data_IF_102539826032
#
_entry.id   IF_102539826032
#
_cell.length_a   1.000
_cell.length_b   1.000
_cell.length_c   1.000
_cell.angle_alpha   90.00
_cell.angle_beta   90.00
_cell.angle_gamma   90.00
#
_symmetry.space_group_name_H-M   'P 1'
#
loop_
_entity.id
_entity.type
_entity.pdbx_description
1 polymer ?
#
# COMPACT_ATOMS: atom_id res chain seq x y z
N UNK A 1 22.95 -3.34 10.89
CA UNK A 1 21.46 -4.20 9.90
C UNK A 1 21.63 -5.44 10.78
N UNK A 2 20.71 -5.48 11.83
CA UNK A 2 20.33 -6.92 12.47
C UNK A 2 20.45 -8.06 11.64
N UNK A 3 20.91 -9.42 12.16
CA UNK A 3 20.93 -10.52 11.36
C UNK A 3 19.18 -10.71 10.95
N UNK A 4 18.31 -10.35 11.76
CA UNK A 4 16.83 -10.65 11.42
C UNK A 4 16.50 -9.60 10.17
N UNK A 5 16.91 -8.44 10.26
CA UNK A 5 16.77 -7.50 9.40
C UNK A 5 17.36 -8.36 8.12
N UNK A 6 18.30 -8.88 7.78
CA UNK A 6 18.65 -8.63 6.71
C UNK A 6 18.32 -9.72 5.94
N UNK A 7 18.45 -10.91 6.39
CA UNK A 7 17.28 -11.85 6.16
C UNK A 7 15.85 -11.90 5.93
N UNK A 8 15.12 -10.81 6.20
CA UNK A 8 13.34 -10.88 6.24
C UNK A 8 13.61 -9.90 4.94
N UNK A 9 14.17 -8.89 4.63
CA UNK A 9 14.01 -7.94 4.15
C UNK A 9 13.83 -8.49 2.23
N UNK A 10 14.53 -8.99 1.88
CA UNK A 10 14.50 -9.96 0.31
C UNK A 10 13.13 -10.62 0.65
N UNK A 11 12.81 -11.24 1.31
CA UNK A 11 11.52 -12.18 1.32
C UNK A 11 10.36 -11.66 1.48
N UNK A 12 10.26 -10.39 2.19
CA UNK A 12 9.23 -9.70 2.26
C UNK A 12 8.97 -8.88 1.21
N UNK A 13 9.94 -7.91 0.60
CA UNK A 13 10.08 -7.55 -0.80
C UNK A 13 9.08 -8.44 -1.83
N UNK A 14 10.24 -9.77 -1.76
CA UNK A 14 9.34 -10.62 -2.87
C UNK A 14 7.80 -11.17 -2.60
N UNK A 15 7.26 -10.74 -1.26
CA UNK A 15 5.80 -11.28 -1.03
C UNK A 15 5.88 -12.39 -0.77
N UNK A 16 7.01 -13.20 -0.49
CA UNK A 16 7.06 -14.48 0.63
C UNK A 16 6.21 -14.34 1.94
N UNK A 17 5.91 -15.55 2.33
CA UNK A 17 5.33 -15.70 3.90
C UNK A 17 6.48 -15.88 4.48
N UNK A 18 7.22 -15.39 5.39
CA UNK A 18 8.21 -15.80 6.21
C UNK A 18 7.82 -16.10 7.89
N UNK A 19 8.32 -16.67 8.85
CA UNK A 19 8.44 -16.94 10.10
C UNK A 19 10.10 -16.71 10.49
N UNK A 20 9.76 -15.66 11.40
CA UNK A 20 10.87 -15.53 12.01
C UNK A 20 11.48 -15.29 13.30
N UNK A 21 12.56 -16.21 13.59
CA UNK A 21 12.63 -16.15 14.93
C UNK A 21 14.01 -15.72 15.47
N UNK A 22 14.19 -14.96 16.53
CA UNK A 22 14.92 -14.41 16.99
C UNK A 22 14.92 -13.71 18.30
N UNK A 23 15.76 -13.36 19.27
CA UNK A 23 15.92 -12.49 20.40
C UNK A 23 15.10 -10.99 20.51
N UNK A 24 14.65 -11.27 22.05
CA UNK A 24 14.12 -9.81 22.11
C UNK A 24 15.21 -9.03 22.27
N UNK A 25 14.83 -7.59 21.45
CA UNK A 25 15.92 -5.87 21.44
C UNK A 25 16.63 -6.89 19.74
N UNK A 26 16.06 -7.56 19.35
CA UNK A 26 17.24 -7.53 17.96
C UNK A 26 16.60 -7.29 16.70
N UNK A 27 15.54 -5.94 16.86
CA UNK A 27 14.60 -5.55 15.94
C UNK A 27 13.58 -6.40 15.22
N UNK A 28 13.08 -7.44 15.67
CA UNK A 28 12.17 -8.43 15.20
C UNK A 28 11.24 -7.37 14.65
N UNK A 29 10.51 -6.27 14.81
CA UNK A 29 9.69 -5.27 14.76
C UNK A 29 9.87 -4.55 13.63
N UNK A 30 10.78 -4.03 13.84
CA UNK A 30 11.39 -3.37 12.66
C UNK A 30 12.03 -4.22 11.17
N UNK A 31 12.16 -5.34 11.28
CA UNK A 31 12.25 -6.39 10.47
C UNK A 31 11.05 -6.44 9.15
N UNK A 32 10.32 -6.94 9.78
CA UNK A 32 8.57 -7.02 9.18
C UNK A 32 8.37 -5.59 9.05
N UNK A 33 7.83 -4.63 9.76
CA UNK A 33 7.43 -3.78 9.22
C UNK A 33 7.76 -2.25 8.56
N UNK A 34 8.93 -2.21 8.58
CA UNK A 34 9.96 -1.34 7.33
C UNK A 34 9.25 -1.41 6.37
N UNK A 35 9.49 -3.01 5.65
CA UNK A 35 9.34 -3.23 4.62
C UNK A 35 8.04 -3.64 3.69
N UNK A 36 7.19 -4.18 4.82
CA UNK A 36 5.94 -3.86 4.56
C UNK A 36 5.27 -2.72 4.28
N UNK A 37 5.94 -1.54 5.56
CA UNK A 37 4.97 -0.38 4.91
C UNK A 37 5.86 0.12 3.66
N UNK A 38 6.77 0.20 3.45
CA UNK A 38 7.22 0.36 1.88
C UNK A 38 6.79 -0.18 0.90
N UNK A 39 6.49 -1.23 0.81
CA UNK A 39 5.89 -2.15 -0.46
C UNK A 39 4.48 -1.60 -0.24
N UNK A 40 3.47 -0.92 0.89
CA UNK A 40 2.35 -0.44 0.87
C UNK A 40 2.45 1.20 -0.24
N UNK A 41 3.37 1.87 0.21
CA UNK A 41 3.35 2.93 -0.32
C UNK A 41 4.15 2.79 -1.84
N UNK A 42 4.76 1.87 -2.14
CA UNK A 42 4.93 1.68 -3.83
C UNK A 42 3.50 1.33 -4.76
N UNK A 43 3.11 0.53 -4.15
CA UNK A 43 1.63 -0.22 -4.47
C UNK A 43 0.64 1.01 -4.30
N UNK A 44 0.37 2.25 -3.62
CA UNK A 44 -0.21 3.39 -3.50
C UNK A 44 0.25 4.47 -4.77
N UNK A 45 1.68 4.04 -4.64
CA UNK A 45 2.11 5.69 -5.79
C UNK A 45 1.84 4.94 -7.20
N UNK A 46 2.31 3.48 -7.16
CA UNK A 46 1.72 2.45 -8.40
C UNK A 46 0.60 3.08 -9.27
N UNK A 47 -0.49 2.75 -8.60
CA UNK A 47 -1.85 2.61 -8.34
C UNK A 47 -2.76 4.15 -9.08
N UNK A 48 -2.27 5.20 -8.38
CA UNK A 48 -1.84 6.76 -8.46
C UNK A 48 -1.38 7.36 -10.02
N UNK A 49 -0.27 6.42 -10.31
CA UNK A 49 0.43 6.44 -11.74
C UNK A 49 -0.24 6.08 -12.98
N UNK A 50 -0.76 4.62 -12.42
CA UNK A 50 -2.16 3.87 -13.21
C UNK A 50 -3.33 5.00 -13.53
N UNK A 51 -3.64 5.18 -12.45
CA UNK A 51 -4.70 5.98 -12.72
C UNK A 51 -5.01 7.05 -13.73
N UNK A 52 -3.56 8.27 -13.41
CA UNK A 52 -3.41 9.36 -14.32
C UNK A 52 -2.80 8.88 -15.39
N UNK A 53 -2.51 7.65 -15.90
CA UNK A 53 -2.72 7.46 -17.08
C UNK A 53 -4.00 6.78 -18.23
N UNK A 54 -4.27 6.24 -16.93
CA UNK A 54 -5.92 6.19 -17.61
C UNK A 54 -6.99 7.34 -17.63
N UNK A 55 -6.79 8.24 -17.29
CA UNK A 55 -7.48 9.74 -17.31
C UNK A 55 -6.71 10.37 -18.42
N UNK A 56 -5.62 10.81 -18.33
CA UNK A 56 -5.01 11.09 -19.47
C UNK A 56 -5.77 10.80 -20.74
N UNK A 57 -5.44 9.05 -21.10
CA UNK A 57 -6.28 8.36 -22.12
C UNK A 57 -7.64 8.86 -22.54
N UNK A 58 -8.08 8.80 -21.17
CA UNK A 58 -9.99 9.37 -20.97
C UNK A 58 -10.16 10.52 -21.58
N UNK A 59 -9.28 11.71 -21.36
CA UNK A 59 -9.62 13.44 -21.45
C UNK A 59 -9.33 13.27 -22.89
N UNK A 60 -8.08 12.12 -23.33
CA UNK A 60 -7.82 12.86 -24.94
C UNK A 60 -8.82 12.04 -26.16
N UNK A 61 -9.57 10.98 -25.42
CA UNK A 61 -10.44 10.36 -26.23
C UNK A 61 -11.81 11.07 -25.86
N UNK A 62 -11.85 11.32 -24.86
CA UNK A 62 -13.28 12.19 -24.41
C UNK A 62 -13.38 13.65 -25.01
N UNK A 63 -12.22 14.13 -25.41
CA UNK A 63 -11.92 15.53 -26.30
C UNK A 63 -12.37 15.34 -27.48
N UNK A 64 -12.50 14.25 -28.17
CA UNK A 64 -13.19 13.65 -29.47
C UNK A 64 -14.02 13.42 -29.03
N UNK A 65 -15.18 13.35 -27.91
CA UNK A 65 -16.45 12.81 -27.66
C UNK A 65 -17.45 14.07 -26.78
N UNK A 66 -16.86 15.29 -25.87
CA UNK A 66 -17.21 15.54 -25.49
C UNK A 66 -17.75 17.12 -26.65
N UNK A 67 -17.29 16.85 -27.71
CA UNK A 67 -17.82 17.86 -29.01
C UNK A 67 -19.62 17.53 -29.37
N UNK A 68 -19.80 16.57 -28.78
CA UNK A 68 -21.01 16.16 -28.37
C UNK A 68 -22.55 16.11 -27.32
N UNK A 69 -22.03 16.03 -26.45
CA UNK A 69 -22.54 16.11 -25.01
C UNK A 69 -22.34 16.15 -24.05
N UNK A 70 -22.90 17.58 -23.23
CA UNK A 70 -22.89 17.16 -21.72
C UNK A 70 -23.73 17.12 -20.83
N UNK A 71 -23.45 16.32 -20.15
CA UNK A 71 -24.23 16.70 -18.37
C UNK A 71 -24.23 15.59 -17.56
N UNK A 72 -24.13 15.81 -16.13
CA UNK A 72 -24.15 14.77 -15.08
C UNK A 72 -23.02 14.14 -14.04
N UNK A 73 -23.14 15.14 -12.65
CA UNK A 73 -23.37 14.80 -11.49
C UNK A 73 -21.95 14.04 -10.80
N UNK A 74 -20.85 14.71 -10.53
CA UNK A 74 -19.96 14.34 -9.44
C UNK A 74 -20.63 13.86 -8.11
N UNK A 75 -20.82 12.01 -8.12
CA UNK A 75 -20.82 11.91 -6.25
C UNK A 75 -19.91 11.95 -5.48
N UNK A 76 -20.20 11.96 -4.29
CA UNK A 76 -19.56 12.18 -3.63
C UNK A 76 -19.27 11.21 -2.99
N UNK A 77 -17.63 11.04 -3.20
CA UNK A 77 -17.14 9.78 -2.21
C UNK A 77 -16.48 9.91 -0.94
N UNK A 78 -16.95 8.77 0.13
CA UNK A 78 -16.87 8.43 1.22
C UNK A 78 -15.33 8.70 1.84
N UNK A 79 -14.31 9.06 2.33
CA UNK A 79 -12.97 9.44 2.72
C UNK A 79 -12.20 8.20 3.00
N UNK A 80 -13.50 7.13 3.56
CA UNK A 80 -12.59 5.96 3.54
C UNK A 80 -13.12 4.73 3.80
N UNK A 81 -12.78 4.43 2.50
CA UNK A 81 -13.08 2.90 2.44
C UNK A 81 -12.79 1.87 3.45
N UNK A 82 -13.70 1.10 3.99
CA UNK A 82 -12.72 0.13 5.01
C UNK A 82 -12.55 -1.27 4.62
N UNK A 83 -11.28 -0.47 3.71
CA UNK A 83 -10.60 -1.76 3.10
C UNK A 83 -8.67 -1.27 3.90
N UNK A 84 -8.54 -2.37 4.91
CA UNK A 84 -7.34 -2.14 5.51
C UNK A 84 -6.28 -2.72 5.18
N UNK A 85 -5.46 -2.39 4.45
CA UNK A 85 -3.87 -3.11 3.27
C UNK A 85 -3.02 -3.73 4.69
N UNK A 86 -2.90 -3.72 5.78
CA UNK A 86 -1.89 -4.21 6.80
C UNK A 86 -2.68 -4.29 8.12
N UNK A 87 -2.42 -5.66 8.30
CA UNK A 87 -2.96 -6.07 9.85
C UNK A 87 -2.04 -6.72 10.71
N UNK A 88 -1.58 -6.05 11.81
CA UNK A 88 -0.34 -6.49 12.87
C UNK A 88 -1.43 -7.01 13.87
N UNK A 89 -1.41 -8.08 14.67
CA UNK A 89 -1.52 -8.34 15.65
C UNK A 89 -0.65 -8.58 16.69
N UNK A 90 -1.31 -7.96 18.21
CA UNK A 90 -0.12 -8.06 19.08
C UNK A 90 -0.82 -8.28 20.49
N UNK A 91 -0.41 -9.28 21.23
CA UNK A 91 -1.19 -10.12 21.96
C UNK A 91 -1.75 -9.62 23.71
N UNK A 92 -0.94 -8.45 23.37
CA UNK A 92 -1.27 -7.52 24.88
C UNK A 92 -1.25 -5.80 24.43
N UNK A 93 -2.60 -5.19 24.78
CA UNK A 93 -2.64 -3.74 24.94
C UNK A 93 -1.71 -3.25 26.22
N UNK A 94 -0.22 -2.74 26.52
CA UNK A 94 0.61 -2.49 27.42
C UNK A 94 -0.74 -1.47 27.96
N UNK A 95 -0.95 -1.56 29.48
CA UNK A 95 -1.66 -0.72 30.30
C UNK A 95 -0.23 0.09 30.60
N UNK A 96 -0.32 0.98 30.14
CA UNK A 96 0.91 2.05 30.88
C UNK A 96 0.09 2.33 31.83
#
# INVERSE_FOLDING_TARGET
MTNIQAKSFGAIFGGSDIIGKSETGSGKTLAFLLPLLMSLKIKKENKIKENKIKENKIKENKVKEILKSAAAATRGTDPFPARPQLVVLAPTRTRA
#
